data_IF_880617936371
#
_entry.id   IF_880617936371
#
_cell.length_a   1.000
_cell.length_b   1.000
_cell.length_c   1.000
_cell.angle_alpha   90.00
_cell.angle_beta   90.00
_cell.angle_gamma   90.00
#
_symmetry.space_group_name_H-M   'P 1'
#
loop_
_entity.id
_entity.type
_entity.pdbx_description
1 polymer ?
#
# COMPACT_ATOMS: atom_id res chain seq x y z
N UNK A 1 4.02 -16.40 13.76
CA UNK A 1 3.52 -16.19 14.76
C UNK A 1 2.82 -14.56 14.80
N UNK A 2 1.70 -14.16 14.55
CA UNK A 2 1.52 -12.47 13.78
C UNK A 2 1.66 -11.38 14.65
N UNK A 3 2.26 -10.71 14.53
CA UNK A 3 2.99 -9.70 15.07
C UNK A 3 2.92 -8.26 14.82
N UNK A 4 3.89 -6.87 15.57
CA UNK A 4 3.26 -5.56 15.59
C UNK A 4 4.95 -5.38 14.54
N UNK A 5 4.91 -4.58 13.92
CA UNK A 5 6.36 -3.78 13.58
C UNK A 5 6.34 -2.76 13.92
N UNK A 6 7.01 -1.89 14.46
CA UNK A 6 6.86 -0.11 14.66
C UNK A 6 7.71 0.53 13.45
N UNK A 7 7.19 1.39 13.10
CA UNK A 7 7.61 2.35 11.89
C UNK A 7 7.92 3.71 12.73
N UNK A 8 9.25 4.97 12.37
CA UNK A 8 8.80 5.87 12.73
C UNK A 8 9.39 7.06 11.70
N UNK A 9 8.67 8.10 11.38
CA UNK A 9 8.61 8.77 10.41
C UNK A 9 10.14 10.06 10.76
N UNK A 10 11.30 9.05 11.64
CA UNK A 10 12.58 9.74 12.20
C UNK A 10 13.72 8.37 12.13
N UNK A 11 13.12 7.13 11.00
CA UNK A 11 13.75 5.88 11.38
C UNK A 11 15.14 6.33 10.47
N UNK A 12 16.05 5.79 11.28
CA UNK A 12 17.60 6.21 10.62
C UNK A 12 17.83 4.81 10.23
N UNK A 13 16.70 2.99 9.43
CA UNK A 13 17.13 2.70 9.06
C UNK A 13 16.38 2.81 7.69
N UNK A 14 17.10 1.78 6.70
CA UNK A 14 16.37 1.60 5.30
C UNK A 14 15.14 0.74 4.85
N UNK A 15 14.15 1.45 5.13
CA UNK A 15 12.63 0.61 5.82
C UNK A 15 12.06 0.91 4.21
N UNK A 16 11.80 -0.21 3.64
CA UNK A 16 10.68 0.12 2.42
C UNK A 16 9.60 -0.86 2.90
N UNK A 17 8.90 -0.34 3.82
CA UNK A 17 7.43 -1.04 4.67
C UNK A 17 6.88 -1.98 3.72
N UNK A 18 6.48 -2.24 2.35
CA UNK A 18 6.37 -3.03 1.52
C UNK A 18 6.68 -4.07 0.50
N UNK A 19 8.09 -3.85 1.05
CA UNK A 19 9.15 -4.97 0.63
C UNK A 19 10.28 -5.63 1.58
N UNK A 20 10.57 -4.66 2.60
CA UNK A 20 11.15 -4.55 3.85
C UNK A 20 11.73 -3.92 5.00
N UNK A 21 11.64 -4.59 6.01
CA UNK A 21 11.77 -3.48 7.52
C UNK A 21 13.14 -3.97 7.60
N UNK A 22 14.21 -2.83 8.12
CA UNK A 22 15.20 -3.15 8.65
C UNK A 22 15.12 -2.99 10.16
N UNK A 23 16.03 -3.66 10.90
CA UNK A 23 15.97 -3.40 12.60
C UNK A 23 17.34 -4.17 13.05
N UNK A 24 17.74 -4.04 13.97
CA UNK A 24 18.76 -4.25 14.98
C UNK A 24 18.46 -5.71 15.56
N UNK A 25 19.62 -6.66 15.55
CA UNK A 25 19.61 -7.87 16.47
C UNK A 25 18.50 -7.97 17.56
N UNK A 26 18.87 -7.10 18.52
CA UNK A 26 17.51 -7.24 19.96
C UNK A 26 16.03 -7.56 19.19
N UNK A 27 15.74 -7.76 18.12
CA UNK A 27 14.68 -7.99 17.58
C UNK A 27 14.44 -8.76 17.03
N UNK A 28 15.91 -9.42 16.75
CA UNK A 28 15.95 -10.95 15.73
C UNK A 28 15.00 -12.36 15.49
N UNK A 29 14.76 -12.60 17.15
CA UNK A 29 14.23 -13.91 17.79
C UNK A 29 12.53 -13.28 17.56
N UNK A 30 12.38 -12.48 17.88
CA UNK A 30 10.58 -12.13 17.43
C UNK A 30 10.24 -11.90 16.30
N UNK A 31 11.44 -11.35 15.28
CA UNK A 31 10.82 -10.75 13.99
C UNK A 31 10.90 -12.59 13.16
N UNK A 32 12.20 -13.48 13.53
CA UNK A 32 12.07 -15.01 13.07
C UNK A 32 10.75 -15.54 13.28
N UNK A 33 9.91 -15.18 14.53
CA UNK A 33 8.71 -16.08 15.14
C UNK A 33 7.84 -15.56 14.00
N UNK A 34 7.67 -14.60 13.38
CA UNK A 34 6.69 -13.83 11.94
C UNK A 34 6.86 -14.94 10.75
N UNK A 35 8.25 -15.16 10.89
CA UNK A 35 8.30 -15.83 9.21
C UNK A 35 7.42 -16.37 8.52
N UNK A 36 6.71 -16.55 8.04
CA UNK A 36 5.40 -17.38 7.43
C UNK A 36 4.29 -16.63 7.99
N UNK A 37 4.07 -15.86 8.46
CA UNK A 37 3.18 -15.16 9.09
C UNK A 37 2.16 -13.67 8.90
N UNK A 38 1.55 -12.99 9.39
CA UNK A 38 1.37 -11.61 9.06
C UNK A 38 1.74 -10.94 9.78
N UNK A 39 2.38 -9.51 9.77
CA UNK A 39 2.48 -8.36 10.81
C UNK A 39 1.42 -7.72 10.25
N UNK A 40 1.04 -6.53 11.62
CA UNK A 40 0.47 -4.93 11.43
C UNK A 40 1.69 -4.19 11.16
N UNK A 41 1.93 -2.60 10.67
CA UNK A 41 2.53 -1.75 11.08
C UNK A 41 1.88 -0.52 11.58
N UNK A 42 2.72 -0.53 13.01
CA UNK A 42 2.19 0.91 13.66
C UNK A 42 2.96 1.78 13.71
N UNK A 43 2.32 2.91 13.21
CA UNK A 43 2.79 4.06 13.48
C UNK A 43 3.77 4.85 14.63
N UNK A 44 4.73 5.02 15.11
CA UNK A 44 5.00 5.82 16.57
C UNK A 44 4.27 7.16 16.68
N UNK A 45 4.66 7.18 17.55
CA UNK A 45 3.94 9.15 17.86
C UNK A 45 5.61 9.95 17.78
N UNK A 46 6.64 9.56 17.42
CA UNK A 46 7.69 9.82 17.41
C UNK A 46 7.95 10.76 15.83
N UNK A 47 8.36 12.41 16.23
CA UNK A 47 8.40 13.05 15.11
C UNK A 47 6.87 13.30 14.76
N UNK A 48 6.00 13.65 15.58
CA UNK A 48 4.49 13.70 15.16
C UNK A 48 3.91 12.76 14.64
N UNK A 49 4.21 11.49 14.69
CA UNK A 49 3.19 10.42 13.88
C UNK A 49 1.86 10.03 14.35
N UNK A 50 1.26 8.85 13.89
CA UNK A 50 -0.10 9.24 14.43
C UNK A 50 -0.35 8.08 15.90
N UNK A 51 0.43 7.60 15.95
CA UNK A 51 -0.08 6.28 17.40
C UNK A 51 -0.81 5.42 16.93
N UNK A 52 -0.94 4.92 15.65
CA UNK A 52 -1.66 4.02 14.96
C UNK A 52 -1.07 3.23 13.84
N UNK A 53 -2.67 1.73 13.38
CA UNK A 53 -1.83 0.48 12.59
C UNK A 53 -2.07 1.38 11.56
N UNK A 54 -1.27 0.76 10.47
CA UNK A 54 -1.11 1.69 9.00
C UNK A 54 -1.27 0.73 7.87
N UNK A 55 -1.23 -0.34 8.04
CA UNK A 55 -0.81 -1.38 7.11
C UNK A 55 -0.59 -2.94 7.55
N UNK A 56 -0.57 -3.89 7.18
CA UNK A 56 -0.44 -5.31 7.03
C UNK A 56 0.40 -6.05 5.68
N UNK A 57 1.53 -6.59 6.49
CA UNK A 57 2.45 -7.30 5.74
C UNK A 57 3.18 -8.73 6.01
N UNK A 58 3.03 -9.38 5.21
CA UNK A 58 3.48 -10.78 5.41
C UNK A 58 5.07 -10.95 5.48
N UNK A 59 5.15 -11.53 6.65
CA UNK A 59 6.99 -12.03 6.42
C UNK A 59 7.56 -13.13 5.80
N UNK A 60 7.74 -13.19 4.39
CA UNK A 60 8.75 -14.46 3.94
C UNK A 60 10.34 -14.92 4.12
N UNK A 61 11.16 -13.95 4.74
CA UNK A 61 12.27 -14.27 5.33
C UNK A 61 12.93 -13.54 6.07
N UNK A 62 13.71 -13.64 6.67
CA UNK A 62 14.76 -12.98 7.15
C UNK A 62 16.39 -12.57 7.19
N UNK A 63 17.05 -11.95 6.33
CA UNK A 63 18.06 -12.17 5.90
C UNK A 63 19.17 -11.28 6.86
N UNK A 64 20.37 -11.25 6.81
CA UNK A 64 21.60 -10.13 7.59
C UNK A 64 21.56 -9.20 6.54
N UNK A 65 21.46 -8.05 7.08
CA UNK A 65 22.10 -6.72 6.32
C UNK A 65 23.66 -7.28 6.00
N UNK A 66 23.90 -7.48 4.36
CA UNK A 66 25.24 -7.57 3.86
C UNK A 66 26.02 -6.27 4.26
N UNK A 67 25.79 -5.35 4.32
CA UNK A 67 26.56 -3.59 4.82
C UNK A 67 27.00 -3.67 6.34
N UNK A 68 25.95 -4.31 7.18
CA UNK A 68 26.07 -4.74 8.79
C UNK A 68 25.34 -5.36 9.45
N UNK A 69 26.15 -6.32 9.79
CA UNK A 69 25.77 -7.50 10.54
C UNK A 69 25.75 -7.66 11.76
N UNK A 70 25.32 -6.41 12.38
CA UNK A 70 24.46 -6.48 13.32
C UNK A 70 22.95 -5.89 13.44
N UNK A 71 22.56 -5.58 11.79
CA UNK A 71 21.75 -5.42 11.71
C UNK A 71 20.81 -6.16 10.28
N UNK A 72 19.49 -6.51 10.70
CA UNK A 72 18.82 -7.60 9.60
C UNK A 72 17.30 -6.91 8.61
N UNK A 73 17.01 -7.89 8.01
CA UNK A 73 15.72 -7.08 7.00
C UNK A 73 15.01 -8.29 6.94
N UNK A 74 13.61 -7.91 7.55
CA UNK A 74 12.54 -8.75 7.41
C UNK A 74 12.17 -8.32 6.06
N UNK A 75 12.19 -9.44 5.16
CA UNK A 75 11.60 -9.30 3.81
C UNK A 75 9.63 -9.26 3.82
N UNK A 76 9.13 -8.58 3.21
CA UNK A 76 7.90 -8.21 3.65
C UNK A 76 7.22 -8.71 1.95
N UNK A 77 5.93 -9.30 1.99
CA UNK A 77 4.78 -9.74 0.57
C UNK A 77 3.50 -9.13 1.04
N UNK A 78 2.78 -9.39 0.26
CA UNK A 78 1.11 -8.73 0.30
C UNK A 78 1.03 -7.81 1.13
N UNK A 79 2.06 -6.55 1.07
CA UNK A 79 1.64 -5.62 1.56
C UNK A 79 -0.08 -5.11 1.35
N UNK A 80 -0.65 -4.33 2.01
CA UNK A 80 -1.75 -3.60 2.32
C UNK A 80 -1.76 -2.08 3.29
N UNK A 81 -1.74 -1.65 2.36
CA UNK A 81 -2.44 -0.11 3.42
C UNK A 81 -3.72 -0.11 3.63
N UNK A 82 -3.25 0.48 5.02
CA UNK A 82 -5.27 0.36 5.78
C UNK A 82 -5.71 2.01 4.82
N UNK A 83 -6.96 1.64 4.39
CA UNK A 83 -7.42 2.90 4.25
C UNK A 83 -8.17 4.01 5.22
N UNK A 84 -8.11 3.47 6.55
CA UNK A 84 -7.91 4.50 7.51
C UNK A 84 -6.49 4.20 8.35
N UNK A 85 -6.17 5.36 9.29
CA UNK A 85 -5.11 4.60 10.62
C UNK A 85 -5.75 4.29 11.62
N UNK A 86 -5.62 3.37 11.75
CA UNK A 86 -6.65 3.01 13.18
C UNK A 86 -5.68 2.98 14.11
N UNK A 87 -6.17 4.03 15.18
CA UNK A 87 -5.79 4.31 16.66
C UNK A 87 -5.06 3.52 17.25
N UNK A 88 -3.92 3.21 17.44
CA UNK A 88 -4.12 2.08 19.15
C UNK A 88 -4.61 2.11 20.23
N UNK A 89 -6.00 3.13 20.15
CA UNK A 89 -6.93 3.18 21.32
C UNK A 89 -7.97 3.12 20.73
N UNK A 90 -9.01 2.10 20.93
CA UNK A 90 -10.77 2.54 20.69
C UNK A 90 -11.63 3.98 21.00
N UNK A 91 -12.61 4.26 20.55
CA UNK A 91 -12.75 5.23 21.19
C UNK A 91 -13.06 5.98 22.76
N UNK A 92 -13.47 4.61 23.21
CA UNK A 92 -13.66 4.53 24.86
C UNK A 92 -12.22 4.69 25.52
N UNK A 93 -11.32 4.90 25.00
CA UNK A 93 -9.52 4.88 25.37
C UNK A 93 -8.98 3.46 25.85
N UNK A 94 -9.65 2.28 25.09
CA UNK A 94 -8.86 1.51 25.08
C UNK A 94 -8.12 0.80 24.50
N UNK A 95 -6.99 0.18 25.27
CA UNK A 95 -6.05 -0.32 24.08
C UNK A 95 -6.30 -1.54 23.09
N UNK A 96 -5.88 -1.57 21.60
CA UNK A 96 -6.49 -2.52 20.73
C UNK A 96 -5.58 -3.73 21.33
N UNK A 97 -4.12 -3.87 21.24
CA UNK A 97 -3.51 -4.87 21.72
C UNK A 97 -3.87 -5.33 23.33
N UNK A 98 -3.87 -6.46 23.74
CA UNK A 98 -4.71 -7.38 25.06
C UNK A 98 -3.43 -7.10 25.63
N UNK A 99 -2.25 -7.06 25.17
CA UNK A 99 -0.89 -7.07 25.84
C UNK A 99 -0.86 -5.54 26.75
N UNK A 100 -1.37 -4.75 26.19
CA UNK A 100 -1.64 -2.79 26.54
C UNK A 100 -3.09 -3.08 27.35
N UNK A 101 -3.70 -3.15 27.00
CA UNK A 101 -4.90 -4.15 28.31
C UNK A 101 -5.03 -4.01 29.10
N UNK A 102 -4.34 -5.37 29.39
CA UNK A 102 -4.08 -6.16 30.67
C UNK A 102 -2.80 -5.76 31.85
N UNK A 103 -2.77 -4.46 31.45
CA UNK A 103 -1.89 -3.56 32.27
C UNK A 103 -2.10 -2.86 33.46
N UNK A 104 -1.91 -3.08 34.39
CA UNK A 104 -2.22 -2.64 35.74
C UNK A 104 -2.42 -1.27 35.56
N UNK A 105 -1.42 -0.16 35.46
CA UNK A 105 -1.38 1.01 35.35
C UNK A 105 -0.91 1.14 33.54
N UNK A 106 -2.30 2.03 33.31
CA UNK A 106 -1.73 2.80 31.53
C UNK A 106 -0.90 3.67 31.37
N UNK A 107 -0.67 4.67 32.57
CA UNK A 107 0.74 5.36 32.52
C UNK A 107 1.76 5.10 32.01
N UNK A 108 2.34 3.58 32.32
CA UNK A 108 3.30 2.85 31.92
C UNK A 108 3.66 2.63 30.51
N UNK A 109 2.53 2.11 29.51
CA UNK A 109 2.48 2.26 28.07
C UNK A 109 3.70 2.50 27.21
N UNK A 110 3.84 3.64 27.30
CA UNK A 110 4.89 4.45 27.01
C UNK A 110 6.38 3.99 27.35
N UNK A 111 6.71 3.34 28.58
CA UNK A 111 7.78 2.28 29.44
C UNK A 111 7.66 1.42 28.71
N UNK A 112 6.06 0.48 28.58
CA UNK A 112 6.49 -1.05 27.95
C UNK A 112 6.91 -1.44 26.89
N UNK A 113 6.09 -0.18 26.14
CA UNK A 113 6.62 -0.09 24.51
C UNK A 113 8.07 0.08 23.74
N UNK A 114 8.53 0.96 25.28
CA UNK A 114 10.17 0.87 24.66
C UNK A 114 11.46 -0.14 24.63
N UNK A 115 12.08 -0.33 23.29
CA UNK A 115 12.43 -1.41 23.12
C UNK A 115 11.56 -2.63 22.85
N UNK A 116 9.98 -2.66 22.21
CA UNK A 116 9.13 -3.70 21.79
C UNK A 116 8.65 -3.19 20.55
N UNK A 117 9.54 -2.66 19.51
CA UNK A 117 9.37 -2.45 18.37
C UNK A 117 8.84 -3.55 17.43
N UNK A 118 9.12 -4.59 17.72
CA UNK A 118 8.82 -6.23 16.90
C UNK A 118 8.53 -6.56 18.17
N UNK A 119 7.39 -7.43 18.45
CA UNK A 119 6.42 -7.90 19.32
C UNK A 119 5.53 -9.08 18.93
N UNK A 120 4.70 -9.81 19.58
CA UNK A 120 3.37 -10.57 19.15
C UNK A 120 2.61 -9.33 19.31
N UNK A 121 1.81 -10.13 18.41
CA UNK A 121 -0.31 -9.50 18.64
C UNK A 121 -1.02 -10.72 18.38
N UNK A 122 -2.05 -10.60 20.06
CA UNK A 122 -3.04 -11.59 19.94
C UNK A 122 -3.62 -11.80 17.95
N UNK A 123 -4.23 -13.09 17.87
CA UNK A 123 -4.96 -13.45 16.42
C UNK A 123 -6.56 -11.81 16.52
N UNK A 124 -6.99 -12.17 17.52
CA UNK A 124 -7.98 -11.57 17.82
C UNK A 124 -8.09 -10.28 17.45
N UNK A 125 -7.14 -9.74 17.82
CA UNK A 125 -6.67 -8.50 17.96
C UNK A 125 -6.23 -7.85 16.75
N UNK A 126 -5.04 -8.40 15.81
CA UNK A 126 -4.57 -8.61 14.57
C UNK A 126 -5.95 -8.78 13.74
N UNK A 127 -7.03 -9.38 13.87
CA UNK A 127 -8.27 -9.57 12.86
C UNK A 127 -9.25 -8.32 13.13
N UNK A 128 -9.38 -8.00 14.41
CA UNK A 128 -10.12 -6.68 14.79
C UNK A 128 -9.44 -5.10 14.16
N UNK A 129 -8.28 -4.72 14.22
CA UNK A 129 -7.17 -3.69 13.42
C UNK A 129 -7.39 -3.91 11.92
N UNK A 130 -7.00 -5.13 11.28
CA UNK A 130 -7.10 -5.30 9.61
C UNK A 130 -8.67 -4.97 9.80
N UNK A 131 -9.62 -5.62 10.04
CA UNK A 131 -11.32 -5.13 9.88
C UNK A 131 -11.24 -3.59 9.79
N UNK A 132 -11.08 -2.72 10.94
CA UNK A 132 -11.15 -1.01 11.22
C UNK A 132 -10.24 -0.63 10.03
N UNK A 133 -9.27 -1.24 9.69
CA UNK A 133 -7.74 -0.72 8.57
C UNK A 133 -8.52 -0.93 7.50
N UNK A 134 -9.02 -1.60 7.02
CA UNK A 134 -10.50 -1.70 5.27
C UNK A 134 -11.05 -1.31 5.55
N UNK A 135 -11.92 -0.95 6.56
CA UNK A 135 -13.23 -0.51 6.21
C UNK A 135 -14.07 0.14 5.73
N UNK A 136 -13.37 1.05 5.16
CA UNK A 136 -13.79 1.86 3.41
C UNK A 136 -13.92 1.35 2.27
N UNK A 137 -12.57 -0.18 2.81
CA UNK A 137 -12.49 -0.78 1.26
C UNK A 137 -13.31 -1.92 1.22
N UNK A 138 -13.93 -2.76 2.50
CA UNK A 138 -14.77 -3.25 2.51
C UNK A 138 -16.19 -3.08 2.95
N UNK A 139 -16.29 -1.21 2.83
CA UNK A 139 -17.61 -1.13 2.70
C UNK A 139 -18.56 -1.10 1.36
N UNK A 140 -20.14 -1.66 1.77
CA UNK A 140 -20.98 -1.89 0.59
C UNK A 140 -20.63 -0.38 -0.15
N UNK A 141 -20.73 0.62 0.40
CA UNK A 141 -21.23 2.08 0.06
C UNK A 141 -19.96 1.82 -1.12
N UNK A 142 -18.59 1.65 -0.94
CA UNK A 142 -17.59 2.00 -2.06
C UNK A 142 -17.74 0.98 -3.28
N UNK A 143 -18.11 -0.24 -2.79
CA UNK A 143 -18.86 -1.49 -3.66
C UNK A 143 -18.53 -1.10 -5.40
N UNK A 144 -18.89 0.14 -6.05
CA UNK A 144 -18.99 0.23 -6.97
C UNK A 144 -17.84 1.14 -7.42
N UNK A 145 -17.51 2.04 -6.72
CA UNK A 145 -16.55 2.49 -6.86
C UNK A 145 -15.13 1.77 -6.61
N UNK A 146 -15.18 0.52 -5.93
CA UNK A 146 -13.79 0.37 -5.65
C UNK A 146 -13.90 -1.02 -6.63
N UNK A 147 -14.63 -1.85 -7.09
CA UNK A 147 -15.16 -2.26 -7.96
C UNK A 147 -15.14 -3.74 -7.55
N UNK A 148 -16.00 -3.63 -5.99
CA UNK A 148 -16.28 -4.96 -5.39
C UNK A 148 -17.76 -4.94 -5.08
N UNK A 149 -18.34 -4.57 -6.33
CA UNK A 149 -20.06 -4.85 -6.23
C UNK A 149 -19.77 -6.64 -6.80
N UNK A 150 -20.67 -6.94 -5.54
CA UNK A 150 -21.27 -8.55 -5.62
C UNK A 150 -22.02 -9.46 -7.15
N UNK A 151 -22.38 -8.17 -7.65
CA UNK A 151 -22.99 -8.57 -9.41
C UNK A 151 -21.69 -8.53 -10.20
N UNK A 152 -20.13 -7.84 -10.41
CA UNK A 152 -19.48 -8.03 -10.87
C UNK A 152 -18.27 -8.65 -10.20
N UNK A 153 -18.28 -9.09 -9.41
CA UNK A 153 -17.10 -9.99 -8.79
C UNK A 153 -17.25 -11.80 -8.94
N UNK A 154 -16.22 -12.31 -8.69
CA UNK A 154 -16.59 -13.65 -8.30
C UNK A 154 -17.40 -14.02 -7.27
N UNK A 155 -18.02 -15.66 -7.46
CA UNK A 155 -18.67 -15.99 -6.51
C UNK A 155 -18.06 -16.68 -5.02
N UNK A 156 -16.77 -16.46 -5.04
CA UNK A 156 -16.02 -16.84 -4.15
C UNK A 156 -15.50 -15.47 -3.05
N UNK A 157 -15.04 -13.99 -3.55
CA UNK A 157 -15.01 -13.28 -3.34
C UNK A 157 -16.20 -12.53 -2.86
N UNK A 158 -17.15 -12.57 -3.35
CA UNK A 158 -19.14 -11.91 -2.67
C UNK A 158 -18.87 -13.08 -1.43
N UNK A 159 -18.70 -13.94 -1.66
CA UNK A 159 -19.46 -14.87 -0.39
C UNK A 159 -18.08 -14.29 1.17
N UNK A 160 -16.67 -14.43 0.71
CA UNK A 160 -15.96 -13.64 1.37
C UNK A 160 -16.34 -12.05 2.50
N UNK A 161 -16.54 -11.42 1.10
CA UNK A 161 -16.88 -10.21 1.64
C UNK A 161 -18.14 -10.27 2.55
N UNK A 162 -19.05 -11.17 2.26
CA UNK A 162 -20.38 -11.12 3.39
C UNK A 162 -19.83 -12.00 4.68
N UNK A 163 -19.03 -12.44 4.67
CA UNK A 163 -18.92 -13.49 6.00
C UNK A 163 -18.38 -12.65 7.34
N UNK A 164 -19.30 -12.88 8.08
CA UNK A 164 -18.96 -12.21 9.86
C UNK A 164 -17.02 -12.20 9.58
N UNK A 165 -16.83 -10.93 10.42
CA UNK A 165 -15.52 -10.33 10.74
C UNK A 165 -15.03 -11.14 11.97
N UNK A 166 -14.47 -12.35 11.75
CA UNK A 166 -13.60 -13.27 12.24
C UNK A 166 -12.07 -13.72 11.63
N UNK A 167 -11.21 -14.03 12.49
CA UNK A 167 -9.96 -14.42 12.50
C UNK A 167 -9.43 -14.91 10.92
N UNK A 168 -10.37 -15.75 10.63
CA UNK A 168 -10.08 -16.69 9.39
C UNK A 168 -10.17 -15.92 7.87
N UNK A 169 -11.48 -15.25 8.28
CA UNK A 169 -11.94 -14.17 7.42
C UNK A 169 -10.76 -13.39 6.80
N UNK A 170 -10.39 -12.39 7.47
CA UNK A 170 -8.78 -11.84 7.74
C UNK A 170 -7.69 -12.34 6.99
N UNK A 171 -7.63 -13.53 7.33
CA UNK A 171 -6.64 -14.16 6.32
C UNK A 171 -6.46 -14.41 5.02
N UNK A 172 -8.12 -14.64 4.51
CA UNK A 172 -8.71 -15.04 3.35
C UNK A 172 -8.80 -13.29 2.85
N UNK A 173 -9.27 -12.44 3.20
CA UNK A 173 -9.12 -11.26 2.62
C UNK A 173 -7.83 -10.52 2.34
N UNK A 174 -6.57 -10.56 3.20
CA UNK A 174 -5.41 -10.24 2.62
C UNK A 174 -4.36 -11.17 1.70
N UNK A 175 -4.99 -11.71 1.01
CA UNK A 175 -4.63 -12.77 0.05
C UNK A 175 -5.75 -12.66 -1.34
N UNK A 176 -6.41 -12.13 -0.73
CA UNK A 176 -7.80 -11.74 -2.44
C UNK A 176 -7.36 -10.75 -3.17
N UNK A 177 -7.22 -11.22 -4.18
CA UNK A 177 -6.21 -10.46 -5.10
C UNK A 177 -7.45 -9.44 -5.44
N UNK A 178 -8.66 -9.11 -5.22
CA UNK A 178 -9.96 -8.31 -5.76
C UNK A 178 -10.06 -7.24 -4.68
N UNK A 179 -10.12 -8.04 -3.64
CA UNK A 179 -9.58 -6.98 -1.87
C UNK A 179 -8.37 -6.10 -2.30
N UNK A 180 -7.65 -6.62 -2.34
CA UNK A 180 -6.29 -6.07 -2.54
C UNK A 180 -6.36 -4.97 -3.90
N UNK A 181 -6.64 -5.34 -4.95
CA UNK A 181 -6.74 -4.31 -5.74
C UNK A 181 -7.80 -3.02 -5.48
N UNK A 182 -8.87 -3.39 -5.00
CA UNK A 182 -9.68 -2.87 -4.36
C UNK A 182 -9.21 -1.64 -3.23
N UNK A 183 -8.55 -2.08 -2.18
CA UNK A 183 -7.48 -0.95 -1.58
C UNK A 183 -6.81 0.07 -2.22
N UNK A 184 -5.74 -1.04 -3.12
CA UNK A 184 -4.98 0.13 -3.74
C UNK A 184 -5.24 0.89 -4.99
N UNK A 185 -6.64 0.51 -5.49
CA UNK A 185 -7.57 1.46 -6.44
C UNK A 185 -7.99 2.47 -5.87
N UNK A 186 -8.33 2.08 -4.59
CA UNK A 186 -8.53 3.72 -3.49
C UNK A 186 -7.57 4.73 -3.02
N UNK A 187 -6.41 3.91 -2.46
CA UNK A 187 -5.45 4.39 -2.34
C UNK A 187 -4.56 5.68 -3.72
N UNK A 188 -4.74 4.88 -4.67
CA UNK A 188 -4.03 5.62 -5.92
C UNK A 188 -4.84 6.86 -6.41
N UNK A 189 -6.37 6.39 -6.42
CA UNK A 189 -7.40 7.35 -7.08
C UNK A 189 -7.58 8.45 -6.36
N UNK A 190 -7.75 8.34 -4.79
CA UNK A 190 -7.97 9.61 -4.10
C UNK A 190 -6.58 10.33 -3.94
N UNK A 191 -5.15 9.95 -4.27
CA UNK A 191 -3.90 10.67 -4.06
C UNK A 191 -4.18 11.67 -5.62
N UNK A 192 -4.34 10.76 -6.42
CA UNK A 192 -4.82 11.71 -7.65
C UNK A 192 -5.71 12.37 -8.06
N UNK A 193 -6.91 13.08 -6.73
CA UNK A 193 -8.49 13.56 -6.69
C UNK A 193 -9.33 12.89 -8.36
N UNK A 194 -9.30 11.64 -8.49
CA UNK A 194 -9.93 10.82 -9.67
C UNK A 194 -9.26 10.79 -10.78
N UNK A 195 -8.44 12.00 -11.15
CA UNK A 195 -7.99 12.31 -12.76
C UNK A 195 -6.58 11.60 -12.84
N UNK A 196 -6.85 11.19 -14.51
CA UNK A 196 -6.08 11.03 -15.16
C UNK A 196 -4.51 11.49 -14.80
N UNK A 197 -3.66 11.02 -14.79
CA UNK A 197 -1.76 11.78 -14.72
C UNK A 197 -2.01 12.67 -15.78
N UNK A 198 -1.84 11.63 -16.90
CA UNK A 198 -1.68 12.28 -18.55
C UNK A 198 -2.52 12.94 -18.48
N UNK A 199 -3.73 12.84 -18.67
CA UNK A 199 -4.98 13.94 -19.51
C UNK A 199 -5.61 14.83 -18.67
N UNK A 200 -5.21 14.92 -17.28
CA UNK A 200 -6.30 15.82 -16.09
C UNK A 200 -7.34 15.40 -15.89
N UNK A 201 -7.90 14.74 -17.10
CA UNK A 201 -9.70 14.38 -17.31
C UNK A 201 -10.12 14.09 -16.01
N UNK A 202 -10.71 14.37 -15.38
CA UNK A 202 -11.67 14.00 -13.96
C UNK A 202 -13.64 13.56 -14.63
N UNK A 203 -13.37 12.13 -14.47
CA UNK A 203 -14.90 11.76 -14.96
C UNK A 203 -15.33 10.42 -13.96
N UNK A 204 -16.45 10.91 -13.30
CA UNK A 204 -17.15 10.12 -12.25
C UNK A 204 -18.42 9.91 -12.59
N UNK A 205 -18.83 8.71 -12.35
CA UNK A 205 -20.32 8.29 -12.54
C UNK A 205 -21.03 8.57 -11.42
N UNK A 206 -22.23 8.37 -11.48
CA UNK A 206 -23.22 8.87 -9.97
C UNK A 206 -23.21 7.62 -9.15
N UNK A 207 -22.08 6.90 -9.14
CA UNK A 207 -21.93 5.65 -8.13
C UNK A 207 -20.28 5.71 -7.67
N UNK A 208 -20.21 6.92 -7.65
CA UNK A 208 -18.22 7.03 -7.43
C UNK A 208 -17.48 6.76 -8.12
N UNK A 209 -17.66 6.13 -9.10
CA UNK A 209 -16.57 5.42 -9.87
C UNK A 209 -15.85 5.96 -11.00
N UNK A 210 -14.44 6.45 -10.70
CA UNK A 210 -13.79 7.16 -11.80
C UNK A 210 -13.72 6.36 -13.12
N UNK A 211 -13.23 6.87 -14.22
CA UNK A 211 -13.35 6.39 -15.41
C UNK A 211 -11.50 5.98 -15.25
N UNK A 212 -10.87 6.67 -14.08
CA UNK A 212 -9.25 6.92 -14.29
C UNK A 212 -9.42 5.49 -13.24
N UNK A 213 -8.15 4.42 -13.47
CA UNK A 213 -7.53 3.71 -12.81
C UNK A 213 -6.25 3.54 -12.70
N UNK A 214 -6.03 2.58 -11.57
CA UNK A 214 -4.67 2.89 -10.82
C UNK A 214 -4.05 1.39 -11.37
N UNK A 215 -2.77 2.01 -12.40
CA UNK A 215 -1.84 1.54 -12.99
C UNK A 215 -0.80 1.34 -11.91
N UNK A 216 -0.37 -0.02 -12.08
CA UNK A 216 1.38 -0.23 -11.19
C UNK A 216 2.17 0.14 -12.58
N UNK A 217 3.11 1.18 -11.51
CA UNK A 217 4.29 1.40 -12.55
C UNK A 217 5.09 0.44 -12.66
N UNK A 218 5.80 -0.47 -11.59
CA UNK A 218 6.31 -1.59 -11.48
C UNK A 218 5.46 -2.48 -11.73
N UNK A 219 5.44 -3.24 -12.13
CA UNK A 219 4.64 -4.71 -12.92
C UNK A 219 4.68 -5.45 -11.25
N UNK A 220 3.50 -5.93 -10.87
CA UNK A 220 2.86 -6.97 -9.94
C UNK A 220 3.57 -8.01 -10.13
N UNK A 221 3.21 -8.60 -11.45
CA UNK A 221 3.96 -10.40 -11.95
C UNK A 221 5.41 -9.87 -12.26
N UNK A 222 6.12 -8.44 -11.81
CA UNK A 222 7.73 -8.61 -12.02
C UNK A 222 7.90 -8.29 -10.11
N UNK A 223 6.78 -7.74 -9.19
CA UNK A 223 7.39 -7.95 -7.98
C UNK A 223 6.92 -6.55 -6.97
N UNK A 224 6.50 -5.55 -8.07
CA UNK A 224 5.98 -4.43 -7.46
C UNK A 224 5.08 -4.37 -6.37
N UNK A 225 5.06 -3.73 -5.31
CA UNK A 225 4.22 -3.36 -4.75
C UNK A 225 3.02 -2.70 -4.65
N UNK A 226 1.81 -2.88 -4.13
CA UNK A 226 0.30 -2.33 -3.90
C UNK A 226 0.77 -0.98 -2.81
N UNK A 227 1.34 -0.22 -3.35
CA UNK A 227 2.00 1.14 -2.96
C UNK A 227 1.30 2.38 -3.79
N UNK A 228 1.11 3.59 -3.18
CA UNK A 228 0.81 4.67 -4.02
C UNK A 228 1.71 5.30 -5.11
N UNK A 229 3.06 5.14 -4.17
CA UNK A 229 4.19 5.61 -5.11
C UNK A 229 4.48 4.50 -6.40
N UNK A 230 3.94 3.63 -6.33
CA UNK A 230 4.27 2.66 -7.24
C UNK A 230 2.65 2.52 -7.90
N UNK A 231 1.69 3.39 -7.68
CA UNK A 231 0.59 3.62 -8.59
C UNK A 231 0.33 4.85 -8.87
N UNK A 232 0.11 4.87 -10.50
CA UNK A 232 -0.52 5.90 -11.43
C UNK A 232 -1.96 5.90 -11.64
N UNK A 233 -2.61 7.36 -11.98
CA UNK A 233 -3.92 7.38 -11.65
C UNK A 233 -4.12 7.30 -13.42
N UNK A 234 -4.58 6.66 -14.34
CA UNK A 234 -4.71 6.60 -16.32
C UNK A 234 -5.80 6.31 -16.38
N UNK A 235 -6.63 7.29 -17.47
CA UNK A 235 -7.52 6.96 -18.38
C UNK A 235 -7.49 5.60 -18.58
N UNK A 236 -8.40 4.65 -19.38
CA UNK A 236 -8.53 3.33 -19.90
C UNK A 236 -7.60 3.27 -21.00
N UNK A 237 -7.24 4.36 -22.07
CA UNK A 237 -6.42 4.51 -22.85
C UNK A 237 -5.11 5.06 -22.48
N UNK A 238 -4.55 5.64 -21.59
CA UNK A 238 -3.53 5.95 -20.99
C UNK A 238 -2.84 4.75 -20.66
N UNK A 239 -3.82 4.00 -19.47
CA UNK A 239 -3.12 3.11 -19.10
C UNK A 239 -2.80 1.77 -19.91
N UNK A 240 -3.65 1.45 -21.06
CA UNK A 240 -3.23 0.63 -21.88
C UNK A 240 -1.97 0.92 -22.88
N UNK A 241 -1.90 2.07 -22.79
CA UNK A 241 -0.37 2.47 -23.86
C UNK A 241 0.96 2.44 -22.48
N UNK A 242 0.38 2.55 -21.31
CA UNK A 242 2.15 2.59 -20.24
C UNK A 242 2.16 1.06 -20.31
N UNK A 243 0.97 0.40 -19.78
CA UNK A 243 1.18 -0.96 -19.53
C UNK A 243 2.02 -2.04 -21.03
N UNK A 244 1.69 -1.25 -22.17
CA UNK A 244 2.59 -1.82 -22.94
C UNK A 244 3.98 -1.10 -23.44
N UNK A 245 3.97 0.32 -22.03
CA UNK A 245 5.31 0.75 -22.93
C UNK A 245 5.38 1.57 -23.86
N UNK A 246 4.24 2.16 -24.54
CA UNK A 246 4.31 3.10 -25.33
C UNK A 246 4.08 4.63 -25.10
N UNK A 247 3.67 4.53 -23.61
CA UNK A 247 4.35 5.82 -22.98
C UNK A 247 5.11 5.33 -21.80
N UNK A 248 6.05 6.78 -21.30
CA UNK A 248 6.19 6.12 -19.84
C UNK A 248 6.93 7.78 -19.00
N UNK A 249 8.01 7.46 -18.02
CA UNK A 249 7.74 8.74 -17.39
C UNK A 249 9.80 8.83 -17.51
N UNK A 250 10.16 10.10 -17.23
CA UNK A 250 12.08 10.18 -17.38
C UNK A 250 11.77 10.83 -15.49
N UNK A 251 13.02 10.85 -14.97
CA UNK A 251 13.31 10.94 -13.83
C UNK A 251 12.35 12.16 -12.84
N UNK A 252 12.69 13.01 -13.52
CA UNK A 252 11.59 14.43 -13.31
C UNK A 252 9.94 14.09 -13.21
N UNK A 253 9.39 12.85 -13.56
CA UNK A 253 8.09 12.67 -14.10
C UNK A 253 7.60 13.37 -15.12
N UNK A 254 7.94 13.28 -16.13
CA UNK A 254 7.69 14.11 -17.55
C UNK A 254 7.50 13.01 -18.38
N UNK A 255 6.19 13.04 -19.45
CA UNK A 255 5.87 12.01 -20.28
C UNK A 255 6.56 11.56 -21.14
N UNK A 256 7.69 10.59 -21.63
CA UNK A 256 7.84 9.75 -22.67
C UNK A 256 6.77 9.04 -23.65
N UNK A 257 7.12 9.49 -24.77
CA UNK A 257 5.74 8.76 -25.93
C UNK A 257 6.58 8.28 -26.90
N UNK A 258 6.00 7.09 -27.46
CA UNK A 258 7.03 6.36 -28.29
C UNK A 258 6.76 6.80 -29.69
N UNK A 259 7.74 7.29 -30.51
CA UNK A 259 7.54 8.30 -32.30
C UNK A 259 6.60 7.36 -32.83
N UNK A 260 5.73 7.92 -33.68
CA UNK A 260 4.74 7.02 -34.89
C UNK A 260 4.20 5.99 -34.42
N UNK A 261 3.90 5.76 -32.56
CA UNK A 261 3.20 4.35 -31.59
C UNK A 261 2.24 4.70 -31.50
N UNK A 262 1.73 6.12 -31.20
CA UNK A 262 0.62 6.95 -30.34
C UNK A 262 -0.17 7.55 -31.69
N UNK A 263 -1.15 7.83 -31.72
CA UNK A 263 -1.92 8.55 -32.81
C UNK A 263 -1.91 9.92 -32.68
N UNK A 264 -1.97 11.26 -33.04
CA UNK A 264 -1.80 12.63 -33.26
C UNK A 264 -2.78 12.98 -32.33
N UNK A 265 -4.12 12.37 -32.62
CA UNK A 265 -4.99 12.91 -32.01
C UNK A 265 -5.44 12.27 -30.25
N UNK A 266 -4.85 11.53 -29.67
CA UNK A 266 -4.15 10.83 -28.47
C UNK A 266 -3.12 12.17 -28.16
N UNK A 267 -2.22 12.48 -29.20
CA UNK A 267 -1.16 12.91 -28.14
C UNK A 267 -1.66 14.73 -27.80
N UNK A 268 -2.75 15.10 -28.85
CA UNK A 268 -3.45 16.30 -28.06
C UNK A 268 -3.86 16.70 -26.84
N UNK A 269 -4.11 15.32 -25.90
CA UNK A 269 -4.74 15.77 -24.37
C UNK A 269 -3.18 15.23 -23.90
N UNK A 270 -2.29 14.82 -24.54
CA UNK A 270 -1.23 14.51 -23.37
C UNK A 270 -0.72 16.41 -22.93
N UNK A 271 -0.01 16.13 -21.69
CA UNK A 271 0.79 17.54 -21.25
C UNK A 271 1.91 17.47 -22.71
N UNK A 272 2.02 18.51 -22.89
CA UNK A 272 3.35 19.51 -23.95
C UNK A 272 4.58 18.81 -23.33
N UNK A 273 5.55 18.57 -24.55
CA UNK A 273 6.58 18.24 -24.41
C UNK A 273 7.75 19.04 -23.34
N UNK A 274 7.88 18.29 -22.35
CA UNK A 274 8.63 18.94 -21.31
C UNK A 274 8.06 19.33 -19.95
N UNK A 275 6.51 19.21 -19.90
CA UNK A 275 5.89 19.31 -19.20
C UNK A 275 5.95 18.00 -18.12
N UNK A 276 5.65 17.75 -16.62
CA UNK A 276 5.58 16.75 -15.89
C UNK A 276 3.88 16.35 -16.28
N UNK A 277 3.59 15.14 -15.83
CA UNK A 277 2.34 14.76 -15.43
C UNK A 277 1.68 15.24 -14.04
N UNK A 278 0.47 14.90 -14.39
CA UNK A 278 -0.15 15.33 -12.47
C UNK A 278 0.48 13.77 -11.94
N UNK A 279 0.75 14.78 -10.59
CA UNK A 279 1.42 14.38 -10.16
C UNK A 279 0.26 14.57 -8.36
N UNK A 280 0.30 13.58 -7.29
CA UNK A 280 -0.56 13.86 -5.72
C UNK A 280 -0.12 15.30 -5.45
N UNK A 281 -1.04 15.91 -4.79
CA UNK A 281 -0.64 16.89 -3.98
C UNK A 281 0.26 16.84 -2.97
N UNK A 282 0.11 15.79 -2.33
CA UNK A 282 1.01 15.55 -1.61
C UNK A 282 2.87 14.35 -2.22
N UNK A 283 3.87 15.44 -1.82
CA UNK A 283 4.99 14.82 -2.60
C UNK A 283 5.53 13.55 -2.01
N UNK A 284 5.34 13.12 -0.61
CA UNK A 284 5.74 11.79 -0.43
C UNK A 284 4.67 10.61 -1.13
N UNK A 285 3.67 11.09 -1.78
CA UNK A 285 2.85 9.87 -2.41
C UNK A 285 3.15 10.08 -4.23
N UNK A 286 4.80 10.64 -4.16
CA UNK A 286 4.96 10.39 -6.05
C UNK A 286 5.74 9.10 -6.06
N UNK A 287 5.17 9.15 -7.74
CA UNK A 287 5.97 7.72 -8.40
C UNK A 287 7.45 8.03 -7.97
N UNK A 288 7.85 6.52 -7.21
CA UNK A 288 9.56 6.73 -7.02
C UNK A 288 10.48 6.25 -8.19
N UNK A 289 11.60 6.67 -8.48
CA UNK A 289 12.61 6.83 -9.60
C UNK A 289 12.56 5.54 -9.87
N UNK A 290 12.78 4.92 -8.44
CA UNK A 290 13.32 3.16 -8.91
C UNK A 290 12.36 2.64 -9.82
N UNK A 291 11.18 2.62 -9.57
CA UNK A 291 10.02 2.18 -10.25
C UNK A 291 9.84 2.71 -11.38
N UNK A 292 9.74 4.17 -11.46
CA UNK A 292 10.11 4.74 -13.16
C UNK A 292 10.89 4.37 -13.83
N UNK A 293 12.08 4.14 -13.00
CA UNK A 293 13.37 3.36 -13.70
C UNK A 293 12.98 2.13 -14.40
N UNK A 294 12.93 1.46 -13.23
CA UNK A 294 12.20 -0.29 -13.89
C UNK A 294 10.99 -0.37 -15.03
N UNK A 295 10.21 0.71 -15.02
CA UNK A 295 8.91 0.59 -16.40
C UNK A 295 9.55 1.67 -18.05
N UNK A 296 10.61 2.40 -17.24
CA UNK A 296 11.26 3.19 -18.27
C UNK A 296 12.61 1.86 -19.08
N UNK A 297 13.17 0.65 -18.19
CA UNK A 297 13.91 0.11 -19.32
C UNK A 297 13.67 -0.66 -20.22
N UNK A 298 11.79 -1.01 -20.05
CA UNK A 298 11.13 -1.44 -21.44
C UNK A 298 10.19 -0.48 -21.93
N UNK A 299 10.96 0.84 -21.81
CA UNK A 299 9.95 1.72 -22.62
C UNK A 299 10.67 1.55 -24.52
N UNK A 300 9.07 1.23 -24.76
CA UNK A 300 9.35 1.11 -26.87
C UNK A 300 10.05 1.88 -27.53
N UNK A 301 10.26 3.37 -26.91
CA UNK A 301 11.31 4.33 -27.77
C UNK A 301 12.38 4.19 -27.51
N UNK A 302 13.24 3.17 -26.58
CA UNK A 302 14.78 3.19 -26.50
C UNK A 302 15.30 2.75 -27.49
N UNK A 303 14.84 1.75 -28.74
CA UNK A 303 15.05 1.60 -30.09
C UNK A 303 15.11 1.89 -30.79
N UNK A 304 14.94 3.13 -31.22
CA UNK A 304 14.56 4.31 -32.18
C UNK A 304 16.24 4.75 -32.25
#
# INVERSE_FOLDING_TARGET
MKGVFEISGASRYDDMIAERYHFPRIYLRAAEACVGDWIIYRETGSAGGRKAYVAAGLVRSIDPDPADRTLFYARISDFIEFDRPVPYRDPDGRFLERMLRELDNPAVVGRTLRGRSVRAIDDADFAAIVNAGLVDTLSPEHAIRLELDPRHIDASTAALLASPPDERRVAQLLVNRKVRSAAFRGHVLDAYDNRCAVTGLRMVNGGGKAEAQAAHIWSVADGGPDVVQNGIALSATAHWLFDRHLISLDDECRLLVSHNKVPSELIRLFPQPGERVRLPVDPRLHPRPDYVARHRARFAGLDA
#
